data_IF_332014199729
#
_entry.id   IF_332014199729
#
_cell.length_a   1.000
_cell.length_b   1.000
_cell.length_c   1.000
_cell.angle_alpha   90.00
_cell.angle_beta   90.00
_cell.angle_gamma   90.00
#
_symmetry.space_group_name_H-M   'P 1'
#
loop_
_entity.id
_entity.type
_entity.pdbx_description
1 polymer ?
#
# COMPACT_ATOMS: atom_id res chain seq x y z
N UNK A 1 37.57 20.71 33.65
CA UNK A 1 38.01 20.11 32.76
C UNK A 1 36.27 19.29 32.28
N UNK A 2 36.28 20.16 31.03
CA UNK A 2 34.97 20.06 30.74
C UNK A 2 34.64 19.15 30.21
N UNK A 3 33.42 18.45 31.21
CA UNK A 3 31.85 17.49 31.16
C UNK A 3 31.58 17.73 29.49
N UNK A 4 32.11 17.08 28.05
CA UNK A 4 31.19 16.95 27.70
C UNK A 4 29.80 15.80 27.51
N UNK A 5 28.82 16.56 27.44
CA UNK A 5 27.22 15.62 27.60
C UNK A 5 27.54 15.04 26.06
N UNK A 6 26.47 13.45 26.92
CA UNK A 6 26.29 12.59 26.31
C UNK A 6 24.81 13.92 25.25
N UNK A 7 25.34 14.39 24.49
CA UNK A 7 23.97 14.69 23.37
C UNK A 7 23.93 13.99 22.31
N UNK A 8 22.42 13.48 22.48
CA UNK A 8 22.04 13.06 21.61
C UNK A 8 22.00 12.66 20.39
N UNK A 9 23.16 11.92 19.77
CA UNK A 9 23.54 11.64 18.33
C UNK A 9 23.11 10.08 17.93
N UNK A 10 22.74 9.34 18.89
CA UNK A 10 22.50 8.29 18.17
C UNK A 10 21.00 7.87 19.07
N UNK A 11 19.53 8.06 18.37
CA UNK A 11 18.61 7.64 19.12
C UNK A 11 17.90 6.40 17.85
N UNK A 12 18.50 5.19 19.02
CA UNK A 12 18.59 3.59 18.31
C UNK A 12 16.78 3.68 18.46
N UNK A 13 16.10 2.91 17.73
CA UNK A 13 14.65 2.51 18.33
C UNK A 13 14.59 1.77 18.95
N UNK A 14 13.84 1.45 20.24
CA UNK A 14 13.78 0.03 21.11
C UNK A 14 12.81 -1.38 20.48
N UNK A 15 14.24 -2.24 20.59
CA UNK A 15 13.62 -3.50 20.11
C UNK A 15 12.37 -3.84 21.24
N UNK A 16 11.43 -4.09 20.21
CA UNK A 16 10.16 -4.76 20.42
C UNK A 16 9.95 -6.02 20.80
N UNK A 17 10.95 -6.63 20.01
CA UNK A 17 10.21 -8.24 19.52
C UNK A 17 9.61 -7.93 18.53
N UNK A 18 8.81 -7.08 17.90
CA UNK A 18 8.02 -7.02 16.62
C UNK A 18 8.88 -6.16 15.40
N UNK A 19 9.76 -5.32 15.59
CA UNK A 19 10.47 -4.77 14.70
C UNK A 19 11.91 -6.13 14.40
N UNK A 20 12.60 -5.60 13.02
CA UNK A 20 13.41 -6.90 12.35
C UNK A 20 14.63 -6.36 13.48
N UNK A 21 14.83 -7.79 14.15
CA UNK A 21 15.91 -8.26 14.90
C UNK A 21 17.35 -7.90 14.06
N UNK A 22 16.98 -8.43 13.24
CA UNK A 22 18.70 -8.21 12.20
C UNK A 22 19.05 -6.37 11.99
N UNK A 23 17.55 -5.88 11.66
CA UNK A 23 18.69 -4.79 11.79
C UNK A 23 18.85 -3.94 12.77
N UNK A 24 17.98 -4.08 14.14
CA UNK A 24 18.19 -3.85 15.19
C UNK A 24 19.67 -3.94 15.84
N UNK A 25 19.59 -5.33 15.43
CA UNK A 25 20.81 -5.81 15.99
C UNK A 25 22.72 -5.63 15.32
N UNK A 26 22.38 -5.19 13.95
CA UNK A 26 23.35 -4.40 13.30
C UNK A 26 23.49 -2.66 13.88
N UNK A 27 22.33 -2.00 13.89
CA UNK A 27 22.47 -0.82 14.58
C UNK A 27 22.64 -0.70 16.29
N UNK A 28 22.33 -1.56 16.71
CA UNK A 28 22.99 -2.19 18.05
C UNK A 28 24.60 -2.04 18.44
N UNK A 29 25.18 -3.06 17.41
CA UNK A 29 26.60 -3.35 16.99
C UNK A 29 27.23 -2.43 16.70
N UNK A 30 26.57 -1.21 15.92
CA UNK A 30 27.40 0.00 15.50
C UNK A 30 27.78 1.30 16.47
N UNK A 31 26.39 1.02 17.46
CA UNK A 31 26.27 1.84 18.52
C UNK A 31 27.29 1.53 19.73
N UNK A 32 27.20 0.10 20.10
CA UNK A 32 28.41 -0.23 21.17
C UNK A 32 29.79 -0.13 20.41
N UNK A 33 29.88 0.14 19.39
CA UNK A 33 31.47 0.27 18.78
C UNK A 33 31.82 1.47 18.66
N UNK A 34 30.64 2.85 18.52
CA UNK A 34 31.07 4.18 19.02
C UNK A 34 31.24 4.56 20.15
N UNK A 35 30.76 3.33 21.34
CA UNK A 35 30.81 3.52 22.70
C UNK A 35 32.12 2.77 23.53
N UNK A 36 32.79 1.99 22.53
CA UNK A 36 34.18 1.56 22.95
C UNK A 36 33.66 0.09 23.47
N UNK A 37 32.51 -0.68 23.40
CA UNK A 37 31.90 -1.24 24.35
C UNK A 37 31.67 -2.86 23.77
N UNK A 38 31.93 -2.49 22.15
CA UNK A 38 32.11 -3.74 21.36
C UNK A 38 32.47 -5.22 22.00
N UNK A 39 33.84 -4.92 22.56
CA UNK A 39 34.52 -6.04 23.26
C UNK A 39 33.89 -6.79 24.00
N UNK A 40 32.97 -6.24 25.19
CA UNK A 40 32.02 -7.01 26.22
C UNK A 40 31.36 -8.07 25.53
N UNK A 41 31.43 -8.04 24.17
CA UNK A 41 30.25 -8.64 24.18
C UNK A 41 30.58 -10.94 23.56
N UNK A 42 32.24 -10.42 23.43
CA UNK A 42 33.00 -11.14 23.21
C UNK A 42 33.33 -12.09 24.75
N UNK A 43 33.12 -11.62 25.86
CA UNK A 43 33.10 -12.12 27.20
C UNK A 43 34.43 -11.91 27.67
N UNK A 44 34.76 -12.36 28.97
CA UNK A 44 35.89 -12.38 29.26
C UNK A 44 37.37 -12.62 28.88
N UNK A 45 37.09 -13.84 27.76
CA UNK A 45 38.03 -13.77 27.13
C UNK A 45 38.84 -12.34 26.24
N UNK A 46 37.32 -11.66 26.02
CA UNK A 46 38.25 -10.43 25.01
C UNK A 46 38.71 -9.47 26.13
N UNK A 47 39.12 -9.77 27.86
CA UNK A 47 39.79 -8.68 28.08
C UNK A 47 41.26 -8.34 27.86
N UNK A 48 41.34 -6.93 28.05
CA UNK A 48 42.96 -6.70 27.66
C UNK A 48 43.57 -6.91 28.54
N UNK A 49 44.67 -7.31 28.29
CA UNK A 49 46.43 -7.59 29.29
C UNK A 49 46.42 -6.34 30.56
N UNK A 50 46.23 -5.38 29.91
CA UNK A 50 46.83 -4.39 30.27
C UNK A 50 45.21 -3.41 31.45
N UNK A 51 44.30 -4.00 31.52
CA UNK A 51 43.31 -3.59 31.97
C UNK A 51 42.93 -4.52 33.24
N UNK A 52 42.20 -3.28 33.91
CA UNK A 52 42.11 -4.24 35.77
C UNK A 52 40.85 -5.01 35.87
N UNK A 53 40.70 -5.95 36.60
CA UNK A 53 39.03 -6.55 36.71
C UNK A 53 37.93 -5.47 36.43
N UNK A 54 38.36 -4.05 37.60
CA UNK A 54 37.40 -3.11 37.77
C UNK A 54 37.26 -2.86 37.34
N UNK A 55 37.75 -2.27 36.03
CA UNK A 55 37.46 -1.27 34.97
C UNK A 55 36.76 -2.12 33.66
N UNK A 56 37.19 -3.06 33.78
CA UNK A 56 36.57 -4.05 32.95
C UNK A 56 35.50 -4.99 33.65
N UNK A 57 35.17 -4.78 34.43
CA UNK A 57 33.48 -4.75 34.74
C UNK A 57 32.51 -3.35 34.87
N UNK A 58 33.29 -2.47 34.98
CA UNK A 58 32.33 -1.34 34.53
C UNK A 58 32.09 -1.35 33.54
N UNK A 59 33.08 -1.29 32.57
CA UNK A 59 32.67 -1.72 31.01
C UNK A 59 31.62 -2.71 30.81
N UNK A 60 31.87 -3.65 31.26
CA UNK A 60 30.68 -4.92 30.77
C UNK A 60 28.97 -3.96 31.27
N UNK A 61 29.47 -3.54 32.56
CA UNK A 61 27.99 -2.96 33.05
C UNK A 61 27.42 -2.21 32.85
N UNK A 62 27.81 -0.70 31.90
CA UNK A 62 28.04 -0.23 31.16
C UNK A 62 27.26 -0.82 30.11
N UNK A 63 27.71 -1.52 29.10
CA UNK A 63 27.44 -2.67 28.24
C UNK A 63 26.25 -3.53 28.09
N UNK A 64 26.09 -3.78 29.17
CA UNK A 64 25.05 -4.47 29.47
C UNK A 64 23.44 -3.41 29.40
N UNK A 65 23.57 -2.08 30.58
CA UNK A 65 22.70 -1.17 30.56
C UNK A 65 22.48 -0.37 29.22
N UNK A 66 23.39 -0.35 28.35
CA UNK A 66 23.37 0.09 27.07
C UNK A 66 22.48 -0.67 26.29
N UNK A 67 22.90 -2.06 26.20
CA UNK A 67 21.77 -2.76 25.61
C UNK A 67 20.01 -2.84 26.18
N UNK A 68 20.44 -2.79 27.75
CA UNK A 68 18.64 -3.08 28.04
C UNK A 68 18.28 -1.64 27.93
N UNK A 69 18.48 -0.37 27.71
CA UNK A 69 17.94 0.49 27.66
C UNK A 69 17.36 0.42 25.93
N UNK A 70 18.07 0.38 25.13
CA UNK A 70 17.99 -0.21 24.09
C UNK A 70 17.05 -0.96 23.09
N UNK A 71 15.81 -1.86 24.44
CA UNK A 71 15.49 -3.08 23.92
C UNK A 71 14.11 -2.28 24.79
N UNK A 72 12.58 -2.81 24.57
CA UNK A 72 11.47 -2.49 25.31
C UNK A 72 11.60 -3.27 26.43
N UNK A 73 10.54 -3.11 27.29
CA UNK A 73 10.23 -3.69 28.70
C UNK A 73 9.30 -5.30 28.26
N UNK A 74 9.07 -5.51 27.47
CA UNK A 74 8.87 -6.59 27.06
C UNK A 74 9.78 -7.86 26.91
N UNK A 75 10.62 -7.09 26.46
CA UNK A 75 12.18 -8.31 25.69
C UNK A 75 12.75 -7.86 27.28
N UNK A 76 13.01 -7.02 27.91
CA UNK A 76 14.11 -6.59 28.88
C UNK A 76 13.68 -8.08 29.95
N UNK A 77 11.93 -8.29 29.97
CA UNK A 77 11.61 -9.30 30.64
C UNK A 77 12.02 -10.91 30.19
N UNK A 78 12.56 -10.90 29.26
CA UNK A 78 13.37 -12.06 28.33
C UNK A 78 14.73 -12.32 28.82
N UNK A 79 15.66 -10.76 29.23
CA UNK A 79 17.01 -11.71 29.74
C UNK A 79 17.32 -10.55 30.80
N UNK A 80 16.06 -10.56 31.98
CA UNK A 80 16.30 -9.85 33.08
C UNK A 80 17.22 -10.16 34.31
N UNK A 81 17.93 -11.82 34.02
CA UNK A 81 18.38 -12.60 35.02
C UNK A 81 19.65 -12.99 34.32
N UNK A 82 20.23 -12.09 33.03
CA UNK A 82 21.28 -12.48 32.66
C UNK A 82 22.23 -11.41 33.20
N UNK A 83 23.42 -11.24 33.89
CA UNK A 83 23.74 -9.91 34.57
C UNK A 83 25.15 -9.77 33.29
N UNK A 84 25.96 -10.89 32.17
CA UNK A 84 26.74 -10.69 31.39
C UNK A 84 26.61 -10.00 30.08
N UNK A 85 27.20 -9.55 29.13
CA UNK A 85 26.98 -8.33 28.13
C UNK A 85 26.79 -9.74 27.13
N UNK A 86 27.75 -10.34 26.90
CA UNK A 86 27.83 -11.59 26.33
C UNK A 86 26.42 -12.56 26.40
N UNK A 87 26.04 -13.09 27.63
CA UNK A 87 25.34 -13.34 27.85
C UNK A 87 23.50 -13.20 27.46
N UNK A 88 23.72 -11.87 27.66
CA UNK A 88 22.18 -11.49 26.80
C UNK A 88 21.97 -11.53 25.42
N UNK A 89 23.39 -10.55 24.87
CA UNK A 89 23.37 -11.15 23.45
C UNK A 89 23.66 -12.23 22.84
N UNK A 90 24.06 -13.85 23.45
CA UNK A 90 23.73 -14.86 23.13
C UNK A 90 22.58 -14.87 23.04
N UNK A 91 21.55 -14.78 24.44
CA UNK A 91 20.00 -14.99 24.42
C UNK A 91 19.21 -14.43 23.91
N UNK A 92 19.45 -13.21 23.62
CA UNK A 92 18.70 -12.54 22.22
C UNK A 92 18.95 -13.26 20.61
N UNK A 93 19.98 -13.83 20.17
CA UNK A 93 20.10 -14.54 19.47
C UNK A 93 19.79 -15.77 19.18
N UNK A 94 19.48 -16.36 20.37
CA UNK A 94 18.98 -17.19 20.40
C UNK A 94 16.90 -17.81 20.33
N UNK A 95 16.96 -16.99 21.01
CA UNK A 95 15.60 -16.23 20.57
C UNK A 95 14.47 -15.37 19.55
N UNK A 96 15.57 -14.71 18.81
CA UNK A 96 15.42 -13.66 17.49
C UNK A 96 16.18 -14.16 16.21
N UNK A 97 17.20 -15.17 16.26
CA UNK A 97 17.88 -15.21 15.44
C UNK A 97 18.07 -16.95 14.96
N UNK A 98 17.95 -17.69 15.96
CA UNK A 98 18.12 -19.06 15.79
C UNK A 98 16.97 -19.94 14.84
N UNK A 99 16.72 -20.93 14.09
CA UNK A 99 15.86 -21.38 13.20
C UNK A 99 15.06 -22.03 14.41
N UNK A 100 15.30 -21.78 15.60
CA UNK A 100 13.99 -22.10 16.33
C UNK A 100 13.02 -21.89 16.04
N UNK A 101 11.77 -23.06 16.45
CA UNK A 101 10.56 -23.46 16.24
C UNK A 101 9.91 -22.11 16.74
N UNK A 102 9.95 -21.68 17.97
CA UNK A 102 9.45 -20.06 18.45
C UNK A 102 9.67 -19.16 17.45
N UNK A 103 11.25 -18.88 16.68
CA UNK A 103 11.48 -17.78 16.22
C UNK A 103 10.62 -17.71 14.73
N UNK A 104 10.83 -18.95 14.30
CA UNK A 104 9.85 -19.30 12.73
C UNK A 104 8.13 -19.07 13.27
N UNK A 105 7.78 -19.38 14.16
CA UNK A 105 6.48 -19.91 14.85
C UNK A 105 6.33 -17.86 15.07
N UNK A 106 6.65 -17.01 15.91
CA UNK A 106 6.90 -15.39 15.68
C UNK A 106 6.82 -14.56 14.65
N UNK A 107 7.71 -14.94 13.41
CA UNK A 107 7.89 -14.29 12.33
C UNK A 107 6.49 -14.57 11.47
N UNK A 108 5.92 -15.82 11.66
CA UNK A 108 4.94 -16.62 10.81
C UNK A 108 3.48 -15.69 10.88
N UNK A 109 3.92 -15.51 12.81
CA UNK A 109 2.82 -14.73 13.17
C UNK A 109 2.34 -12.89 13.05
N UNK A 110 3.77 -12.89 13.08
CA UNK A 110 3.88 -11.48 12.44
C UNK A 110 3.19 -11.14 10.96
N UNK A 111 3.73 -11.76 10.13
CA UNK A 111 3.65 -11.89 8.37
C UNK A 111 1.86 -12.12 8.35
N UNK A 112 1.19 -13.09 8.93
CA UNK A 112 -0.38 -13.16 9.27
C UNK A 112 -1.16 -12.38 9.79
N UNK A 113 -0.27 -11.32 10.36
CA UNK A 113 -1.17 -10.27 11.39
C UNK A 113 -0.51 -8.49 10.62
N UNK A 114 0.19 -8.79 9.39
CA UNK A 114 0.84 -7.42 9.16
C UNK A 114 -0.32 -6.76 8.54
N UNK A 115 -1.09 -5.70 8.83
CA UNK A 115 -1.91 -4.79 8.27
C UNK A 115 -1.25 -3.22 7.83
N UNK A 116 -2.08 -2.77 6.95
CA UNK A 116 -1.90 -1.52 6.69
C UNK A 116 -2.80 -0.68 6.70
N UNK A 117 -2.50 0.99 7.40
CA UNK A 117 -3.48 1.20 7.49
C UNK A 117 -3.87 2.71 6.60
N UNK A 118 -4.67 2.97 6.08
CA UNK A 118 -5.18 4.01 5.69
C UNK A 118 -4.12 5.36 4.98
N UNK A 119 -3.53 5.52 5.87
CA UNK A 119 -2.07 6.47 6.54
C UNK A 119 -1.09 6.21 5.98
N UNK A 120 -0.96 5.17 6.13
CA UNK A 120 0.60 4.82 5.35
C UNK A 120 0.97 4.53 3.91
N UNK A 121 1.83 4.60 3.87
CA UNK A 121 2.53 4.45 2.57
C UNK A 121 2.34 2.57 1.91
N UNK A 122 2.10 2.81 0.93
CA UNK A 122 1.95 1.35 -0.14
C UNK A 122 3.49 0.58 -0.17
N UNK A 123 4.86 1.82 -0.23
CA UNK A 123 5.77 1.32 -0.78
C UNK A 123 6.51 1.05 1.16
N UNK A 124 6.16 1.82 2.02
CA UNK A 124 6.67 1.33 3.08
C UNK A 124 5.80 -0.12 4.08
N UNK A 125 4.85 -0.13 3.52
CA UNK A 125 3.92 -1.17 3.81
C UNK A 125 4.81 -2.51 3.05
N UNK A 126 4.68 -2.05 1.85
CA UNK A 126 5.79 -3.60 1.22
C UNK A 126 7.16 -3.94 1.21
N UNK A 127 7.70 -2.91 2.05
CA UNK A 127 9.40 -2.65 2.44
C UNK A 127 9.15 -3.78 3.79
N UNK A 128 8.33 -3.77 4.66
CA UNK A 128 7.76 -4.28 5.98
C UNK A 128 7.82 -5.47 5.51
N UNK A 129 6.43 -5.95 4.66
CA UNK A 129 5.72 -7.53 4.07
C UNK A 129 7.42 -8.11 3.46
N UNK A 130 8.07 -7.21 2.56
CA UNK A 130 9.54 -8.12 2.08
C UNK A 130 10.68 -8.47 3.09
N UNK A 131 10.39 -7.16 3.87
CA UNK A 131 11.54 -7.92 4.96
C UNK A 131 11.74 -8.85 5.88
N UNK A 132 9.60 -9.02 6.50
CA UNK A 132 9.45 -10.46 6.88
C UNK A 132 9.89 -11.73 6.14
N UNK A 133 9.27 -11.73 4.67
CA UNK A 133 9.27 -12.77 4.20
C UNK A 133 11.17 -13.23 3.91
N UNK A 134 11.86 -12.31 3.90
CA UNK A 134 13.38 -12.27 4.07
C UNK A 134 13.88 -13.06 5.31
N UNK A 135 13.77 -12.74 6.60
CA UNK A 135 13.44 -12.92 8.12
C UNK A 135 13.42 -14.25 7.20
N UNK A 136 12.52 -14.99 7.14
CA UNK A 136 11.62 -16.13 7.19
C UNK A 136 12.24 -17.10 6.43
N UNK A 137 12.74 -16.58 5.02
CA UNK A 137 13.80 -17.35 4.16
C UNK A 137 14.95 -17.66 5.13
N UNK A 138 15.67 -16.70 5.66
CA UNK A 138 16.82 -16.84 6.38
C UNK A 138 16.84 -18.01 7.72
N UNK A 139 15.40 -18.13 8.18
CA UNK A 139 15.07 -19.39 9.42
C UNK A 139 14.59 -20.58 8.43
N UNK A 140 15.03 -20.75 7.07
CA UNK A 140 14.69 -21.63 6.56
C UNK A 140 13.47 -22.01 6.26
N UNK A 141 12.52 -21.48 6.08
CA UNK A 141 10.73 -21.04 6.37
C UNK A 141 10.41 -20.65 4.59
N UNK A 142 10.24 -21.50 3.95
CA UNK A 142 9.81 -21.24 2.31
C UNK A 142 8.05 -20.55 2.34
N UNK A 143 7.77 -19.70 1.58
CA UNK A 143 6.24 -19.00 1.57
C UNK A 143 6.47 -19.36 -0.08
N UNK A 144 5.41 -19.92 -0.63
CA UNK A 144 5.29 -19.93 -2.39
C UNK A 144 4.99 -18.58 -2.71
N UNK A 145 5.42 -18.40 -3.93
CA UNK A 145 5.23 -16.97 -4.42
C UNK A 145 3.99 -16.57 -4.44
N UNK A 146 2.95 -17.26 -5.02
CA UNK A 146 1.66 -17.66 -4.93
C UNK A 146 1.27 -16.56 -3.66
N UNK A 147 1.24 -17.67 -2.35
CA UNK A 147 1.21 -17.20 -1.19
C UNK A 147 1.56 -15.99 -0.49
N UNK A 148 3.20 -15.25 -0.92
CA UNK A 148 3.57 -14.12 -1.07
C UNK A 148 2.10 -13.26 -1.69
N UNK A 149 2.46 -13.29 -2.71
CA UNK A 149 1.45 -12.48 -3.75
C UNK A 149 -0.01 -11.93 -2.52
N UNK A 150 -0.90 -13.14 -2.54
CA UNK A 150 -1.97 -13.78 -1.71
C UNK A 150 -1.99 -12.48 -0.49
N UNK A 151 -1.05 -13.44 0.26
CA UNK A 151 -0.71 -12.40 1.94
C UNK A 151 -0.25 -10.98 1.59
N UNK A 152 0.06 -10.37 0.65
CA UNK A 152 0.73 -8.88 0.66
C UNK A 152 -0.84 -8.17 0.30
N UNK A 153 -1.84 -8.34 -1.06
CA UNK A 153 -3.07 -8.20 -0.98
C UNK A 153 -3.81 -8.26 0.43
N UNK A 154 -3.99 -9.48 1.02
CA UNK A 154 -4.98 -9.42 1.75
C UNK A 154 -4.18 -8.23 3.00
N UNK A 155 -3.45 -8.14 3.40
CA UNK A 155 -3.07 -6.80 4.04
C UNK A 155 -2.90 -5.74 3.84
N UNK A 156 -3.51 -5.39 2.90
CA UNK A 156 -4.06 -4.02 2.33
C UNK A 156 -5.31 -3.75 3.17
N UNK A 157 -5.66 -2.15 3.57
CA UNK A 157 -7.36 -1.86 3.97
C UNK A 157 -8.28 -1.74 3.05
N UNK A 158 -9.51 -2.18 3.04
CA UNK A 158 -10.71 -1.66 2.44
C UNK A 158 -10.89 -1.12 1.40
N UNK A 159 -10.04 0.10 1.98
CA UNK A 159 -9.73 0.80 0.14
C UNK A 159 -9.25 0.49 -0.86
N UNK A 160 -8.55 -0.91 -1.16
CA UNK A 160 -7.36 -1.18 -1.98
C UNK A 160 -8.09 -2.23 -2.32
N UNK A 161 -9.63 -2.72 -1.92
CA UNK A 161 -10.21 -4.64 -2.48
C UNK A 161 -10.60 -4.26 -3.79
N UNK A 162 -10.80 -3.27 -4.84
CA UNK A 162 -11.41 -2.88 -5.63
C UNK A 162 -9.83 -2.95 -6.08
N UNK A 163 -8.89 -2.92 -6.04
CA UNK A 163 -7.42 -3.43 -6.54
C UNK A 163 -6.71 -5.04 -6.33
N UNK A 164 -7.10 -5.14 -5.56
CA UNK A 164 -6.90 -6.54 -4.85
C UNK A 164 -8.15 -7.21 -5.66
N UNK A 165 -9.37 -7.50 -6.04
CA UNK A 165 -10.46 -7.89 -7.16
C UNK A 165 -9.39 -7.81 -8.52
N UNK A 166 -9.47 -6.67 -8.77
CA UNK A 166 -8.52 -6.29 -10.13
C UNK A 166 -7.62 -7.28 -10.53
N UNK A 167 -6.75 -7.40 -9.25
CA UNK A 167 -5.59 -8.35 -9.50
C UNK A 167 -5.53 -9.69 -9.46
N UNK A 168 -6.36 -10.09 -9.16
CA UNK A 168 -6.70 -11.80 -8.88
C UNK A 168 -7.37 -12.27 -10.03
N UNK A 169 -8.89 -11.34 -10.40
CA UNK A 169 -9.56 -11.32 -11.59
C UNK A 169 -9.15 -12.37 -12.74
N UNK A 170 -9.17 -12.94 -13.32
CA UNK A 170 -8.76 -13.87 -14.40
C UNK A 170 -7.34 -14.02 -14.57
N UNK A 171 -6.50 -14.44 -13.05
CA UNK A 171 -5.38 -14.86 -13.45
C UNK A 171 -5.75 -16.69 -12.77
N UNK A 172 -4.70 -17.25 -14.04
CA UNK A 172 -4.08 -18.81 -13.08
C UNK A 172 -3.35 -18.96 -12.25
N UNK A 173 -2.42 -17.71 -12.52
CA UNK A 173 -1.09 -17.58 -11.85
C UNK A 173 -1.00 -16.53 -10.84
N UNK A 174 -0.27 -16.00 -9.78
CA UNK A 174 0.52 -14.67 -9.40
C UNK A 174 1.50 -14.77 -8.82
N UNK A 175 2.66 -14.02 -9.11
CA UNK A 175 3.57 -14.06 -8.20
C UNK A 175 4.19 -12.51 -7.40
N UNK A 176 4.57 -12.74 -6.17
CA UNK A 176 4.76 -11.66 -5.52
C UNK A 176 5.17 -10.01 -6.32
N UNK A 177 6.17 -10.40 -7.41
CA UNK A 177 6.83 -9.25 -8.08
C UNK A 177 5.61 -8.65 -9.18
N UNK A 178 4.58 -9.62 -9.77
CA UNK A 178 3.80 -8.92 -10.14
C UNK A 178 2.40 -8.30 -9.95
N UNK A 179 2.22 -8.82 -8.61
CA UNK A 179 1.10 -8.15 -7.01
C UNK A 179 1.90 -6.85 -7.21
N UNK A 180 3.02 -7.07 -6.65
CA UNK A 180 3.79 -5.56 -6.39
C UNK A 180 3.74 -4.40 -7.86
N UNK A 181 3.92 -5.02 -8.26
CA UNK A 181 3.68 -4.20 -10.00
C UNK A 181 2.27 -3.22 -10.40
N UNK A 182 1.71 -4.35 -10.17
CA UNK A 182 0.72 -4.05 -10.34
C UNK A 182 -0.03 -2.79 -8.97
N UNK A 183 -0.09 -3.38 -8.09
CA UNK A 183 -0.68 -2.27 -7.03
C UNK A 183 0.23 -1.27 -6.90
N UNK A 184 1.51 -0.79 -6.98
CA UNK A 184 2.15 0.38 -7.68
C UNK A 184 1.71 1.28 -8.58
N UNK A 185 1.14 0.88 -9.72
CA UNK A 185 0.43 1.22 -10.74
C UNK A 185 -1.12 1.50 -10.60
N UNK A 186 -1.72 1.22 -9.38
CA UNK A 186 -2.65 1.28 -8.68
C UNK A 186 -2.93 2.54 -8.04
N UNK A 187 -1.59 2.50 -7.03
CA UNK A 187 -1.56 3.68 -6.79
C UNK A 187 -1.17 4.68 -6.85
N UNK A 188 -0.15 4.49 -8.08
CA UNK A 188 -0.28 6.05 -8.73
C UNK A 188 -1.04 6.33 -9.18
N UNK A 189 -2.33 5.73 -9.93
CA UNK A 189 -3.40 6.30 -10.65
C UNK A 189 -4.72 6.98 -9.29
N UNK A 190 -4.28 6.16 -8.09
CA UNK A 190 -4.89 6.45 -6.82
C UNK A 190 -5.03 8.09 -6.80
N UNK A 191 -3.74 8.12 -6.64
CA UNK A 191 -3.59 9.52 -6.06
C UNK A 191 -3.57 10.55 -7.08
N UNK A 192 -3.14 10.36 -8.33
CA UNK A 192 -3.85 11.29 -9.53
C UNK A 192 -5.02 11.55 -9.41
N UNK A 193 -6.18 10.90 -9.22
CA UNK A 193 -7.45 10.91 -9.23
C UNK A 193 -7.72 11.73 -7.23
N UNK A 194 -7.02 11.81 -6.61
CA UNK A 194 -7.18 12.29 -5.39
C UNK A 194 -6.88 13.64 -5.73
N UNK A 195 -5.39 13.98 -6.39
CA UNK A 195 -4.91 15.17 -6.53
C UNK A 195 -6.08 16.19 -7.65
N UNK A 196 -7.27 15.33 -8.49
CA UNK A 196 -8.61 16.12 -9.31
C UNK A 196 -9.34 16.49 -8.06
N UNK A 197 -9.21 16.85 -7.11
CA UNK A 197 -10.17 17.74 -5.94
C UNK A 197 -9.48 19.23 -5.69
N UNK A 198 -8.85 20.03 -6.24
CA UNK A 198 -8.72 21.22 -6.59
C UNK A 198 -9.43 22.00 -7.32
N UNK A 199 -10.13 22.76 -7.19
CA UNK A 199 -11.03 23.78 -7.15
C UNK A 199 -11.09 24.58 -8.77
N UNK A 200 -9.75 23.87 -9.98
CA UNK A 200 -9.17 24.82 -10.64
C UNK A 200 -9.70 23.33 -12.54
N UNK A 201 -10.41 22.48 -11.90
CA UNK A 201 -10.86 21.79 -13.37
C UNK A 201 -11.96 22.61 -14.17
N UNK A 202 -11.73 23.79 -14.34
CA UNK A 202 -12.60 24.65 -14.71
C UNK A 202 -12.02 25.59 -15.31
N UNK A 203 -10.56 25.72 -15.89
CA UNK A 203 -9.69 26.50 -16.34
C UNK A 203 -8.44 25.67 -17.47
N UNK A 204 -8.79 24.56 -17.92
CA UNK A 204 -7.95 24.26 -18.58
C UNK A 204 -8.23 24.10 -20.05
N UNK A 205 -9.45 25.40 -20.93
CA UNK A 205 -9.82 25.06 -21.67
C UNK A 205 -9.18 26.76 -22.87
N UNK A 206 -8.62 27.48 -21.65
CA UNK A 206 -8.80 28.32 -22.45
C UNK A 206 -7.11 28.69 -21.87
N UNK A 207 -6.09 29.10 -23.51
CA UNK A 207 -4.94 29.55 -23.52
C UNK A 207 -3.77 28.60 -23.50
N UNK A 208 -3.86 28.20 -25.46
CA UNK A 208 -3.08 27.88 -26.22
C UNK A 208 -2.90 29.13 -27.28
N UNK A 209 -1.79 29.99 -27.12
CA UNK A 209 -1.32 30.65 -28.27
C UNK A 209 -1.46 31.95 -28.97
N UNK A 210 -0.71 32.80 -28.59
CA UNK A 210 -1.03 34.18 -29.69
C UNK A 210 -0.55 35.30 -29.02
N UNK A 211 0.54 36.02 -29.70
CA UNK A 211 1.42 36.66 -29.74
C UNK A 211 0.88 38.35 -29.70
N UNK A 212 1.28 39.38 -28.69
CA UNK A 212 0.58 40.59 -28.85
C UNK A 212 0.41 41.38 -29.97
N UNK A 213 -0.22 42.07 -30.00
CA UNK A 213 -0.48 43.95 -30.02
C UNK A 213 -1.68 44.34 -29.63
N UNK A 214 -1.45 45.68 -28.74
CA UNK A 214 -2.36 47.22 -28.85
C UNK A 214 -3.63 47.07 -29.22
N UNK A 215 -4.57 48.21 -28.73
CA UNK A 215 -5.16 48.96 -29.16
C UNK A 215 -6.22 48.88 -29.53
N UNK A 216 -7.71 49.41 -28.49
CA UNK A 216 -8.81 50.32 -28.18
C UNK A 216 -9.94 50.38 -29.04
N UNK A 217 -11.12 50.75 -27.97
CA UNK A 217 -12.11 51.09 -29.04
C UNK A 217 -12.99 50.29 -29.15
N UNK A 218 -14.54 50.54 -28.26
CA UNK A 218 -15.65 50.73 -28.94
C UNK A 218 -16.57 50.05 -29.51
N UNK A 219 -18.04 49.80 -29.07
CA UNK A 219 -19.26 49.99 -29.13
C UNK A 219 -19.50 48.59 -30.48
N UNK A 220 -21.24 48.28 -30.28
CA UNK A 220 -22.12 47.59 -30.85
C UNK A 220 -22.08 46.28 -30.14
N UNK A 221 -23.19 45.77 -29.41
CA UNK A 221 -24.09 44.56 -29.55
C UNK A 221 -24.42 44.33 -31.10
N UNK A 222 -24.19 43.28 -31.53
CA UNK A 222 -25.42 42.21 -32.48
C UNK A 222 -25.43 40.70 -33.05
N UNK A 223 -25.65 39.77 -32.64
CA UNK A 223 -26.53 38.76 -32.59
C UNK A 223 -25.31 37.87 -33.69
N UNK A 224 -25.28 36.53 -32.64
CA UNK A 224 -24.88 35.34 -32.90
C UNK A 224 -24.69 33.89 -32.09
N UNK A 225 -25.88 33.70 -32.39
CA UNK A 225 -26.79 32.21 -32.10
C UNK A 225 -25.21 31.03 -32.74
N UNK A 226 -24.71 30.53 -32.03
CA UNK A 226 -23.85 29.58 -32.07
C UNK A 226 -24.28 27.90 -32.70
N UNK A 227 -23.81 28.06 -34.12
CA UNK A 227 -24.30 26.65 -34.69
C UNK A 227 -23.35 25.50 -34.32
N UNK A 228 -24.37 24.54 -34.17
CA UNK A 228 -23.68 23.14 -33.87
C UNK A 228 -23.29 22.40 -35.25
N UNK A 229 -21.86 22.32 -34.80
CA UNK A 229 -21.14 21.56 -36.00
C UNK A 229 -21.73 20.22 -36.92
N UNK A 230 -21.67 20.53 -38.05
CA UNK A 230 -21.99 19.44 -39.26
C UNK A 230 -21.46 17.94 -39.04
N UNK A 231 -22.66 17.00 -38.45
CA UNK A 231 -22.49 15.61 -38.82
C UNK A 231 -22.79 15.49 -40.19
N UNK A 232 -21.92 14.62 -41.06
CA UNK A 232 -22.30 14.21 -42.30
C UNK A 232 -23.72 13.87 -43.03
N UNK A 233 -24.44 14.38 -43.62
CA UNK A 233 -25.93 13.98 -43.38
C UNK A 233 -26.64 12.89 -43.71
N UNK A 234 -25.58 11.62 -44.41
CA UNK A 234 -25.83 10.59 -44.68
C UNK A 234 -25.92 9.64 -43.69
N UNK A 235 -25.56 9.64 -42.48
CA UNK A 235 -25.21 8.82 -41.10
C UNK A 235 -27.01 9.51 -40.10
N UNK A 236 -27.11 10.24 -40.29
CA UNK A 236 -28.12 11.21 -39.71
C UNK A 236 -29.66 10.42 -39.92
N UNK A 237 -29.93 9.59 -38.89
CA UNK A 237 -31.55 8.50 -38.85
C UNK A 237 -32.40 9.86 -38.14
N UNK A 238 -33.27 9.69 -39.14
CA UNK A 238 -34.55 10.75 -37.90
C UNK A 238 -35.25 9.71 -37.02
N UNK A 239 -35.44 10.37 -36.24
CA UNK A 239 -36.38 10.08 -34.60
C UNK A 239 -37.95 10.01 -34.92
N UNK A 240 -38.13 10.53 -35.92
CA UNK A 240 -39.91 10.15 -36.56
C UNK A 240 -39.82 8.61 -37.46
N UNK A 241 -39.36 8.91 -38.50
CA UNK A 241 -39.57 8.04 -39.59
C UNK A 241 -38.64 6.53 -39.92
N UNK A 242 -37.13 7.13 -38.90
CA UNK A 242 -36.15 6.00 -38.77
C UNK A 242 -35.44 6.29 -40.27
N UNK A 243 -35.75 6.89 -41.33
CA UNK A 243 -34.72 7.04 -42.43
C UNK A 243 -33.74 7.82 -42.25
N UNK A 244 -32.79 7.71 -42.85
CA UNK A 244 -31.24 8.53 -42.88
C UNK A 244 -31.81 9.62 -43.81
N UNK A 245 -30.21 11.08 -43.61
CA UNK A 245 -30.41 12.10 -43.82
C UNK A 245 -30.87 13.36 -43.65
N UNK A 246 -31.60 13.20 -42.58
CA UNK A 246 -32.33 14.36 -41.35
C UNK A 246 -32.63 13.69 -40.32
N UNK A 247 -33.00 14.90 -39.66
CA UNK A 247 -33.38 15.21 -38.38
C UNK A 247 -34.99 15.26 -37.94
N UNK A 248 -35.62 14.90 -37.08
CA UNK A 248 -37.13 14.70 -36.61
C UNK A 248 -37.52 16.22 -36.64
N UNK A 249 -36.93 17.46 -37.44
CA UNK A 249 -37.34 18.81 -37.03
C UNK A 249 -37.69 18.47 -38.50
N UNK A 250 -36.75 18.08 -40.02
CA UNK A 250 -36.88 18.34 -40.92
C UNK A 250 -37.22 17.56 -41.58
N UNK A 251 -38.10 16.49 -41.25
CA UNK A 251 -39.00 15.24 -41.73
C UNK A 251 -40.04 15.76 -42.75
N UNK A 252 -39.88 14.55 -43.89
CA UNK A 252 -40.95 15.49 -44.87
C UNK A 252 -42.35 14.88 -44.48
N UNK A 253 -42.18 13.97 -43.89
CA UNK A 253 -43.72 13.18 -42.63
C UNK A 253 -44.40 14.04 -41.99
N UNK A 254 -44.35 15.54 -42.07
CA UNK A 254 -45.21 16.31 -40.98
C UNK A 254 -46.40 17.04 -41.45
N UNK A 255 -46.65 16.82 -42.33
CA UNK A 255 -48.22 17.12 -42.58
C UNK A 255 -49.29 16.04 -42.73
N UNK A 256 -49.48 15.11 -41.69
CA UNK A 256 -50.65 14.10 -41.98
C UNK A 256 -51.22 13.99 -40.54
N UNK A 257 -51.96 14.80 -39.87
CA UNK A 257 -52.53 14.22 -38.90
C UNK A 257 -53.82 14.77 -38.89
N UNK A 258 -54.76 13.54 -38.98
CA UNK A 258 -55.96 13.70 -38.17
C UNK A 258 -57.19 11.53 -38.64
N UNK A 259 -57.31 11.71 -37.68
CA UNK A 259 -58.79 10.54 -36.78
C UNK A 259 -58.62 8.93 -37.78
N UNK A 260 -58.85 8.25 -37.26
CA UNK A 260 -60.20 7.81 -36.24
C UNK A 260 -60.25 6.11 -35.94
N UNK A 261 -60.72 6.19 -35.18
CA UNK A 261 -60.86 4.66 -34.16
C UNK A 261 -61.31 3.45 -34.68
N UNK A 262 -60.70 2.74 -34.04
CA UNK A 262 -61.49 1.38 -33.37
C UNK A 262 -61.44 -0.16 -33.60
N UNK A 263 -61.68 -0.82 -32.73
CA UNK A 263 -61.71 -2.37 -32.70
C UNK A 263 -60.66 -3.12 -33.36
N UNK A 264 -60.24 -4.42 -32.31
CA UNK A 264 -61.08 -5.00 -31.87
C UNK A 264 -60.22 -6.28 -31.06
N UNK A 265 -60.90 -6.56 -29.87
CA UNK A 265 -60.49 -7.39 -28.37
C UNK A 265 -60.35 -8.45 -28.83
N UNK A 266 -59.33 -9.21 -29.02
CA UNK A 266 -59.87 -10.92 -28.58
C UNK A 266 -59.16 -11.17 -27.25
N UNK A 267 -58.88 -11.82 -26.02
CA UNK A 267 -57.89 -12.76 -25.70
C UNK A 267 -58.92 -13.57 -25.34
N UNK A 268 -58.34 -14.93 -24.60
CA UNK A 268 -58.93 -16.23 -23.62
C UNK A 268 -57.54 -16.71 -23.56
N UNK A 269 -57.05 -16.78 -22.06
CA UNK A 269 -57.37 -18.34 -21.37
C UNK A 269 -56.08 -19.40 -21.85
N UNK A 270 -55.40 -19.87 -20.71
CA UNK A 270 -55.73 -19.97 -19.26
C UNK A 270 -54.77 -21.23 -18.75
N UNK A 271 -54.24 -20.79 -17.49
CA UNK A 271 -53.04 -21.45 -16.48
C UNK A 271 -53.11 -23.04 -15.93
N UNK A 272 -52.87 -23.57 -16.15
CA UNK A 272 -51.79 -24.33 -15.11
C UNK A 272 -50.84 -25.44 -15.26
N UNK A 273 -49.77 -25.13 -14.22
CA UNK A 273 -49.27 -25.92 -12.92
C UNK A 273 -48.80 -27.51 -13.18
N UNK A 274 -47.74 -27.40 -12.96
CA UNK A 274 -47.15 -28.60 -12.02
C UNK A 274 -45.32 -28.70 -12.05
N UNK A 275 -44.66 -28.08 -11.38
CA UNK A 275 -44.15 -28.03 -9.92
C UNK A 275 -43.13 -29.49 -10.24
N UNK A 276 -41.71 -29.26 -9.69
CA UNK A 276 -41.17 -30.12 -9.27
C UNK A 276 -40.62 -31.77 -9.27
N UNK A 277 -39.34 -32.02 -9.74
CA UNK A 277 -38.78 -32.84 -9.00
C UNK A 277 -37.25 -32.96 -9.23
N UNK A 278 -36.74 -32.92 -7.82
CA UNK A 278 -35.26 -33.57 -7.17
C UNK A 278 -34.78 -33.07 -5.97
N UNK A 279 -35.19 -34.15 -5.07
CA UNK A 279 -34.82 -34.53 -4.08
C UNK A 279 -34.66 -35.53 -4.00
N UNK A 280 -33.99 -36.60 -3.85
CA UNK A 280 -33.41 -38.03 -3.43
C UNK A 280 -32.65 -38.85 -4.77
#
# INVERSE_FOLDING_TARGET
MSSSGLGSHFALPKFDGKSSFTLWQRRMKDLLVHLGLSRALKGDEAKPEKMSDNDWQELCEKCVSTIRLCIADSVVNCVIDEESPAAIWEKLEKLYMAKSLTNKLLLKRRLYRLRMEDEDTLVEHMNVFNGLIDELKRVDVKISEEDQALLLLNSLPDSYEIYVDTILCGKDTITLEQAQSALLSFDARRKDKAGVRSDDAVAAIAHGGGRGRSSIRDYKSKHGRSKSQNAPKNEVRCYKCGELGHIRRDCPKKREGKNDANLVRDGETGRNILRHFKKA
#
